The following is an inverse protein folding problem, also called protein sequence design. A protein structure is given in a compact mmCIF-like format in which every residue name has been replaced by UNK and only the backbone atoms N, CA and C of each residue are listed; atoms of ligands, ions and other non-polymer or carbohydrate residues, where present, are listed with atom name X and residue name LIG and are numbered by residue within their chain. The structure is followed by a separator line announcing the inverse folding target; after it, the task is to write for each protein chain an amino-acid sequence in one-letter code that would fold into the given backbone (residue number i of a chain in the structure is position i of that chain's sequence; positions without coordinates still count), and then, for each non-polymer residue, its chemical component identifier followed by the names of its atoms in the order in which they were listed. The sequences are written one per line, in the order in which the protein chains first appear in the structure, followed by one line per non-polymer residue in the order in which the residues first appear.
data_IF_645950387562
#
_entry.id   IF_645950387562
#
_cell.length_a   1.000
_cell.length_b   1.000
_cell.length_c   1.000
_cell.angle_alpha   90.00
_cell.angle_beta   90.00
_cell.angle_gamma   90.00
#
_symmetry.space_group_name_H-M   'P 1'
#
loop_
_entity.id
_entity.type
_entity.pdbx_description
1 polymer ?
#
# COMPACT_ATOMS: atom_id res chain seq x y z
N UNK A 1 4.37 3.11 10.49
CA UNK A 1 3.28 2.65 10.02
C UNK A 1 3.13 3.62 8.66
N UNK A 2 3.67 5.25 9.02
CA UNK A 2 3.16 6.07 7.77
C UNK A 2 3.75 5.75 6.43
N UNK A 3 4.68 4.81 6.45
CA UNK A 3 5.48 4.33 5.28
C UNK A 3 4.58 3.13 4.24
N UNK A 4 3.57 2.77 5.12
CA UNK A 4 1.96 1.90 4.31
C UNK A 4 1.19 2.75 4.49
N UNK A 5 0.85 3.72 4.96
CA UNK A 5 -0.21 5.18 4.81
C UNK A 5 0.12 6.00 3.15
N UNK A 6 1.54 6.16 2.96
CA UNK A 6 2.34 6.36 2.14
C UNK A 6 2.33 6.26 0.77
N UNK A 7 2.53 4.69 0.92
CA UNK A 7 1.96 3.79 -0.20
C UNK A 7 0.47 3.88 -0.75
N UNK A 8 -0.17 3.44 0.51
CA UNK A 8 -1.50 3.48 -0.15
C UNK A 8 -2.11 5.12 -0.62
N UNK A 9 -1.42 5.97 -0.36
CA UNK A 9 -1.67 7.35 -0.74
C UNK A 9 -1.25 7.86 -2.11
N UNK A 10 -0.32 7.30 -2.19
CA UNK A 10 0.81 6.92 -3.59
C UNK A 10 -0.58 6.27 -4.79
N UNK A 11 -0.78 5.07 -4.28
CA UNK A 11 -1.80 4.09 -5.38
C UNK A 11 -3.41 4.95 -5.35
N UNK A 12 -3.68 5.45 -4.25
CA UNK A 12 -5.34 5.93 -4.93
C UNK A 12 -4.74 7.79 -5.66
N UNK A 13 -3.01 8.41 -5.76
CA UNK A 13 -3.26 9.54 -6.33
C UNK A 13 -2.85 9.19 -7.50
N UNK A 14 -1.52 8.31 -7.53
CA UNK A 14 -1.01 8.22 -9.26
C UNK A 14 -1.44 6.68 -9.95
N UNK A 15 -2.12 5.89 -9.01
CA UNK A 15 -2.02 4.36 -9.47
C UNK A 15 -2.93 4.69 -10.86
N UNK A 16 -3.10 3.84 -11.54
CA UNK A 16 -3.40 3.17 -13.07
C UNK A 16 -4.77 2.55 -12.78
N UNK A 17 -5.83 2.48 -13.12
CA UNK A 17 -7.38 2.48 -13.14
C UNK A 17 -7.37 0.89 -14.52
N UNK A 18 -7.21 -0.43 -13.74
CA UNK A 18 -6.88 -1.28 -14.48
C UNK A 18 -8.22 -2.73 -14.47
N UNK A 19 -8.64 -3.22 -15.01
CA UNK A 19 -9.29 -4.56 -15.03
C UNK A 19 -8.18 -5.53 -14.45
N UNK A 20 -8.72 -6.35 -13.87
CA UNK A 20 -8.10 -7.26 -13.15
C UNK A 20 -8.75 -8.71 -13.58
N UNK A 21 -8.36 -9.69 -13.17
CA UNK A 21 -8.72 -11.52 -13.50
C UNK A 21 -9.70 -11.53 -12.82
N UNK A 22 -10.10 -10.89 -11.53
CA UNK A 22 -11.58 -11.55 -10.44
C UNK A 22 -12.33 -10.63 -11.37
N UNK A 23 -12.54 -9.69 -12.52
CA UNK A 23 -13.29 -9.34 -13.00
C UNK A 23 -13.57 -7.72 -12.13
N UNK A 24 -13.27 -7.27 -11.26
CA UNK A 24 -13.34 -6.20 -10.45
C UNK A 24 -12.15 -4.96 -11.19
N UNK A 25 -12.36 -3.46 -11.18
CA UNK A 25 -11.26 -2.96 -11.27
C UNK A 25 -10.18 -2.51 -10.34
N UNK A 26 -9.00 -2.35 -10.58
CA UNK A 26 -8.36 -1.94 -9.52
C UNK A 26 -7.59 -0.58 -10.31
N UNK A 27 -6.80 -0.14 -8.97
CA UNK A 27 -5.72 1.02 -9.06
C UNK A 27 -4.51 0.51 -8.53
N UNK A 28 -3.67 0.37 -9.71
CA UNK A 28 -2.39 -0.48 -9.68
C UNK A 28 -1.49 0.58 -9.54
N UNK A 29 0.17 0.50 -8.74
CA UNK A 29 1.29 1.52 -9.47
C UNK A 29 2.76 -0.53 -9.61
N UNK A 30 3.26 0.07 -10.41
CA UNK A 30 4.10 -0.68 -10.69
C UNK A 30 5.83 -0.75 -9.82
N UNK A 31 6.00 -1.83 -8.73
CA UNK A 31 6.98 -1.24 -7.80
C UNK A 31 6.71 -0.50 -6.89
N UNK A 32 6.88 -0.71 -5.47
CA UNK A 32 6.93 0.01 -4.17
C UNK A 32 8.08 -1.11 -3.62
N UNK A 33 8.67 -0.27 -2.63
CA UNK A 33 9.55 -0.85 -1.74
C UNK A 33 9.00 -0.18 -0.41
N UNK A 34 9.24 -1.17 0.38
CA UNK A 34 8.74 -0.73 2.09
C UNK A 34 10.13 -1.27 3.31
N UNK A 35 10.56 -0.40 4.15
CA UNK A 35 11.15 -0.96 5.05
C UNK A 35 10.94 -0.85 6.25
N UNK A 36 11.00 -1.59 7.37
CA UNK A 36 11.09 -1.82 8.86
C UNK A 36 12.15 -2.41 9.99
N UNK A 37 12.50 -1.31 10.55
CA UNK A 37 13.23 -1.38 11.67
C UNK A 37 12.55 -2.15 12.60
N UNK A 38 12.93 -3.43 13.13
CA UNK A 38 12.34 -4.34 14.08
C UNK A 38 12.35 -4.09 15.38
N UNK A 39 13.71 -2.99 15.42
CA UNK A 39 13.72 -2.94 16.66
C UNK A 39 13.04 -1.32 17.74
N UNK A 40 12.39 -1.07 16.40
CA UNK A 40 11.08 -0.16 16.52
C UNK A 40 9.86 -0.43 17.21
N UNK A 41 9.59 -1.83 17.46
CA UNK A 41 8.64 -2.72 17.17
C UNK A 41 7.81 -3.41 16.63
N UNK A 42 7.07 -4.20 16.26
CA UNK A 42 5.95 -5.30 15.55
C UNK A 42 5.58 -4.38 14.43
N UNK A 43 5.81 -4.60 12.49
CA UNK A 43 4.91 -3.47 12.21
C UNK A 43 3.39 -4.31 11.92
N UNK A 44 3.07 -3.72 13.13
CA UNK A 44 1.25 -4.18 12.86
C UNK A 44 0.56 -2.87 12.75
N UNK A 45 -0.61 -2.69 11.58
CA UNK A 45 -1.16 -1.76 11.33
C UNK A 45 -1.93 -1.44 13.10
N UNK A 46 -2.81 -0.40 13.06
CA UNK A 46 -3.17 0.42 14.61
C UNK A 46 -4.35 0.75 13.75
N UNK A 47 -4.65 1.76 12.13
CA UNK A 47 -5.31 2.58 11.82
C UNK A 47 -6.35 1.79 11.41
N UNK A 48 -6.88 0.88 11.95
CA UNK A 48 -8.10 -0.47 11.59
C UNK A 48 -7.45 -1.71 12.66
N UNK A 49 -9.14 -1.50 13.17
CA UNK A 49 -9.14 -2.92 14.25
C UNK A 49 -9.43 -4.11 12.96
#
# INVERSE_FOLDING_TARGET
MKAYLDIVTHILTHGVHKGNRTGQDTHAVAGMMFEHDMQKGFPLLTTKK
#
